data_IF_333959459346
#
_entry.id   IF_333959459346
#
_cell.length_a   1.000
_cell.length_b   1.000
_cell.length_c   1.000
_cell.angle_alpha   90.00
_cell.angle_beta   90.00
_cell.angle_gamma   90.00
#
_symmetry.space_group_name_H-M   'P 1'
#
loop_
_entity.id
_entity.type
_entity.pdbx_description
1 polymer ?
#
# COMPACT_ATOMS: atom_id res chain seq x y z
N UNK A 1 -7.52 -75.82 -24.03
CA UNK A 1 -7.31 -75.01 -22.62
C UNK A 1 -6.54 -73.45 -23.14
N UNK A 2 -6.70 -72.84 -23.79
CA UNK A 2 -6.05 -71.96 -24.22
C UNK A 2 -6.38 -70.33 -23.09
N UNK A 3 -5.32 -70.14 -22.67
CA UNK A 3 -4.99 -69.22 -21.69
C UNK A 3 -4.96 -67.91 -22.07
N UNK A 4 -6.10 -67.04 -21.89
CA UNK A 4 -5.78 -65.58 -22.11
C UNK A 4 -5.18 -65.20 -21.32
N UNK A 5 -4.16 -64.54 -21.68
CA UNK A 5 -3.45 -63.65 -20.87
C UNK A 5 -4.07 -61.73 -21.00
N UNK A 6 -4.30 -61.38 -20.20
CA UNK A 6 -5.01 -60.19 -19.75
C UNK A 6 -3.46 -59.49 -19.98
N UNK A 7 -3.05 -58.44 -20.68
CA UNK A 7 -2.24 -57.42 -20.24
C UNK A 7 -2.97 -56.31 -19.94
N UNK A 8 -3.11 -55.85 -18.12
CA UNK A 8 -3.65 -54.41 -18.40
C UNK A 8 -2.14 -53.52 -18.13
N UNK A 9 -2.45 -52.48 -19.21
CA UNK A 9 -1.47 -51.80 -19.55
C UNK A 9 -1.93 -50.37 -18.27
N UNK A 10 -0.73 -50.13 -17.64
CA UNK A 10 -0.62 -49.05 -16.75
C UNK A 10 -0.73 -47.66 -17.13
N UNK A 11 -1.54 -47.27 -17.47
CA UNK A 11 -1.15 -45.78 -18.04
C UNK A 11 -0.81 -44.96 -16.92
N UNK A 12 0.44 -43.58 -16.87
CA UNK A 12 0.98 -43.31 -16.09
C UNK A 12 -0.32 -41.65 -16.04
N UNK A 13 -0.24 -42.02 -14.44
CA UNK A 13 -1.03 -40.64 -13.82
C UNK A 13 -0.25 -39.52 -14.24
N UNK A 14 -0.39 -38.83 -15.25
CA UNK A 14 0.57 -37.53 -15.29
C UNK A 14 0.37 -36.39 -13.98
N UNK A 15 0.61 -36.66 -12.88
CA UNK A 15 0.90 -35.71 -12.09
C UNK A 15 0.78 -34.16 -12.91
N UNK A 16 -0.29 -33.35 -13.30
CA UNK A 16 0.05 -32.33 -13.86
C UNK A 16 0.17 -31.38 -12.78
N UNK A 17 1.64 -30.78 -12.68
CA UNK A 17 2.03 -29.76 -12.21
C UNK A 17 1.26 -28.76 -12.34
N UNK A 18 0.47 -28.43 -11.13
CA UNK A 18 -0.18 -26.82 -11.20
C UNK A 18 0.53 -25.91 -11.39
N UNK A 19 0.72 -25.42 -12.19
CA UNK A 19 1.62 -24.20 -12.55
C UNK A 19 0.51 -23.09 -11.50
N UNK A 20 1.34 -22.61 -10.63
CA UNK A 20 1.05 -21.76 -9.93
C UNK A 20 0.21 -20.45 -10.13
N UNK A 21 -0.62 -20.42 -11.29
CA UNK A 21 -1.57 -19.38 -11.71
C UNK A 21 -2.95 -20.00 -11.63
N UNK A 22 -3.55 -19.99 -10.14
CA UNK A 22 -4.50 -19.82 -9.52
C UNK A 22 -5.01 -18.35 -10.24
N UNK A 23 -6.26 -17.81 -10.56
CA UNK A 23 -6.36 -16.06 -10.73
C UNK A 23 -6.12 -15.59 -9.73
N UNK A 24 -5.88 -14.54 -9.65
CA UNK A 24 -5.23 -13.74 -8.40
C UNK A 24 -6.29 -13.29 -7.95
N UNK A 25 -7.68 -13.54 -8.26
CA UNK A 25 -9.24 -13.68 -7.75
C UNK A 25 -9.57 -14.84 -6.79
N UNK A 26 -9.93 -14.46 -5.26
CA UNK A 26 -9.34 -15.45 -4.35
C UNK A 26 -8.12 -15.36 -3.77
N UNK A 27 -6.89 -15.15 -3.94
CA UNK A 27 -6.02 -15.10 -3.50
C UNK A 27 -5.66 -14.01 -2.43
N UNK A 28 -6.53 -13.00 -2.66
CA UNK A 28 -5.93 -11.37 -1.65
C UNK A 28 -7.55 -11.04 -1.33
N UNK A 29 -8.54 -12.30 -0.95
CA UNK A 29 -9.40 -11.82 -1.16
C UNK A 29 -9.89 -11.33 0.71
N UNK A 30 -9.18 -11.95 1.57
CA UNK A 30 -8.77 -11.18 2.87
C UNK A 30 -8.34 -9.53 2.78
N UNK A 31 -7.87 -8.83 1.84
CA UNK A 31 -7.50 -7.78 1.71
C UNK A 31 -8.43 -6.81 1.29
N UNK A 32 -9.28 -7.57 0.48
CA UNK A 32 -10.44 -6.86 -0.16
C UNK A 32 -11.82 -6.71 0.46
N UNK A 33 -11.32 -7.57 1.69
CA UNK A 33 -12.55 -7.35 2.72
C UNK A 33 -12.79 -5.53 3.18
N UNK A 34 -11.63 -5.11 3.52
CA UNK A 34 -10.86 -3.93 4.14
C UNK A 34 -11.00 -2.67 3.19
N UNK A 35 -9.84 -3.11 1.55
CA UNK A 35 -9.56 -2.12 1.13
C UNK A 35 -10.72 -1.87 -0.18
N UNK A 36 -11.51 -2.96 -0.24
CA UNK A 36 -12.24 -3.26 -1.72
C UNK A 36 -11.74 -3.56 -2.70
N UNK A 37 -12.53 -4.33 -3.34
CA UNK A 37 -12.68 -5.02 -4.59
C UNK A 37 -10.97 -4.71 -5.67
N UNK A 38 -11.65 -3.23 -5.91
CA UNK A 38 -10.84 -2.27 -6.56
C UNK A 38 -9.85 -1.94 -5.75
N UNK A 39 -9.54 -2.44 -4.17
CA UNK A 39 -8.34 -1.51 -3.73
C UNK A 39 -8.68 0.10 -3.53
N UNK A 40 -10.37 0.47 -3.92
CA UNK A 40 -10.31 2.12 -3.66
C UNK A 40 -10.08 2.34 -2.23
N UNK A 41 -10.50 1.33 -1.40
CA UNK A 41 -10.23 2.12 0.12
C UNK A 41 -11.54 2.02 0.75
N UNK A 42 -11.90 2.07 2.14
CA UNK A 42 -12.76 2.26 2.78
C UNK A 42 -13.10 2.95 4.20
N UNK A 43 -13.01 4.19 4.27
CA UNK A 43 -12.94 5.12 5.10
C UNK A 43 -13.75 4.91 6.53
N UNK A 44 -14.72 4.12 6.40
CA UNK A 44 -15.36 3.71 7.53
C UNK A 44 -14.84 2.69 8.32
N UNK A 45 -13.80 1.73 7.93
CA UNK A 45 -13.03 0.90 8.27
C UNK A 45 -11.28 1.29 8.16
N UNK A 46 -11.21 2.55 7.92
CA UNK A 46 -9.92 3.22 8.09
C UNK A 46 -8.97 2.40 7.35
N UNK A 47 -9.56 1.83 5.91
CA UNK A 47 -8.46 0.99 5.03
C UNK A 47 -8.65 2.11 3.94
N UNK A 48 -7.21 2.45 3.61
CA UNK A 48 -6.85 3.29 2.67
C UNK A 48 -6.47 2.85 1.19
N UNK A 49 -6.98 3.47 0.16
CA UNK A 49 -6.63 3.17 -1.11
C UNK A 49 -5.39 2.38 -1.27
N UNK A 50 -5.44 1.12 -2.05
CA UNK A 50 -4.19 0.64 -2.57
C UNK A 50 -3.83 0.21 -3.83
N UNK A 51 -4.88 0.48 -4.38
CA UNK A 51 -5.03 -0.35 -5.71
C UNK A 51 -4.71 0.96 -6.72
N UNK A 52 -3.61 0.66 -7.68
CA UNK A 52 -3.39 1.80 -8.92
C UNK A 52 -1.70 2.47 -8.27
N UNK A 53 -1.28 2.50 -7.21
CA UNK A 53 0.18 2.42 -6.41
C UNK A 53 1.12 1.51 -6.96
N UNK A 54 2.23 2.20 -7.33
CA UNK A 54 3.11 1.70 -7.78
C UNK A 54 3.76 0.47 -6.94
N UNK A 55 3.91 -0.37 -7.66
CA UNK A 55 3.98 -2.32 -6.88
C UNK A 55 4.81 -2.40 -6.18
N UNK A 56 6.12 -1.74 -6.14
CA UNK A 56 7.16 -1.20 -5.25
C UNK A 56 6.87 -1.15 -3.86
N UNK A 57 6.39 0.46 -4.08
CA UNK A 57 5.54 0.79 -2.64
C UNK A 57 4.93 0.39 -1.58
N UNK A 58 4.00 -0.68 -2.73
CA UNK A 58 3.03 -1.70 -1.89
C UNK A 58 3.81 -2.67 -1.35
N UNK A 59 4.79 -3.25 -1.91
CA UNK A 59 5.56 -4.21 -1.66
C UNK A 59 6.27 -3.77 -0.24
N UNK A 60 7.25 -2.29 -0.85
CA UNK A 60 8.11 -1.63 1.11
C UNK A 60 7.13 -1.83 1.88
N UNK A 61 5.81 -1.53 1.53
CA UNK A 61 4.51 -1.26 2.75
C UNK A 61 4.64 -2.56 3.58
N UNK A 62 4.15 -3.37 3.10
CA UNK A 62 3.99 -4.67 3.03
C UNK A 62 5.15 -5.01 4.01
N UNK A 63 6.23 -5.43 3.49
CA UNK A 63 7.91 -5.43 4.16
C UNK A 63 7.82 -4.75 5.60
N UNK A 64 7.67 -3.73 5.17
CA UNK A 64 7.48 -2.20 6.78
C UNK A 64 6.74 -3.08 7.86
N UNK A 65 5.49 -3.60 7.12
CA UNK A 65 4.58 -4.06 8.31
C UNK A 65 5.16 -5.91 8.88
N UNK A 66 5.48 -6.46 8.24
CA UNK A 66 6.15 -8.03 8.46
C UNK A 66 7.21 -7.68 9.24
N UNK A 67 8.29 -6.44 8.94
CA UNK A 67 9.41 -6.37 9.95
C UNK A 67 9.25 -5.76 10.86
N UNK A 68 7.56 -4.77 11.22
CA UNK A 68 7.82 -4.07 12.28
C UNK A 68 8.01 -2.84 12.40
N UNK A 69 8.34 -2.38 11.35
CA UNK A 69 8.93 -0.81 11.01
C UNK A 69 7.23 -0.14 10.85
N UNK A 70 6.52 -0.86 10.70
CA UNK A 70 5.04 -0.07 11.06
C UNK A 70 4.15 -0.87 11.78
N UNK A 71 3.40 -0.58 12.27
CA UNK A 71 2.22 -0.86 13.39
C UNK A 71 2.71 -1.95 14.50
N UNK A 72 3.34 -1.39 14.69
CA UNK A 72 4.42 -1.42 16.48
C UNK A 72 4.23 -0.54 17.08
N UNK A 73 4.28 0.87 17.18
CA UNK A 73 4.14 2.00 17.53
C UNK A 73 2.60 2.04 18.72
N UNK A 74 2.68 2.60 19.75
CA UNK A 74 1.15 2.29 20.56
C UNK A 74 0.37 2.90 19.76
N UNK A 75 0.23 4.15 18.95
CA UNK A 75 -0.46 5.39 18.44
C UNK A 75 -0.57 4.96 16.87
N UNK A 76 -0.31 3.91 16.57
CA UNK A 76 -0.83 3.16 15.17
C UNK A 76 -0.84 2.12 15.12
N UNK A 77 -2.60 2.20 16.08
CA UNK A 77 -4.05 1.54 15.87
C UNK A 77 -4.09 0.65 14.43
N UNK A 78 -4.46 1.23 13.46
CA UNK A 78 -4.58 1.01 12.33
C UNK A 78 -4.04 0.34 11.74
N UNK A 79 -2.49 0.63 11.97
CA UNK A 79 -1.20 -0.05 11.44
C UNK A 79 -1.13 -1.50 12.02
N UNK A 80 -1.40 -1.56 13.64
CA UNK A 80 -1.58 -2.70 13.95
C UNK A 80 -2.60 -3.68 13.79
N UNK A 81 -3.54 -3.14 13.26
CA UNK A 81 -4.57 -4.30 12.09
C UNK A 81 -4.32 -4.47 11.26
N UNK A 82 -3.00 -3.31 10.35
CA UNK A 82 -2.61 -3.88 9.01
C UNK A 82 -1.53 -4.81 9.29
N UNK A 83 -0.83 -5.42 10.16
CA UNK A 83 0.12 -6.01 10.38
C UNK A 83 -0.02 -7.16 10.77
N UNK A 84 -1.39 -7.84 10.71
CA UNK A 84 -1.33 -9.39 11.31
C UNK A 84 -1.40 -9.79 9.73
N UNK A 85 -2.35 -8.95 9.00
CA UNK A 85 -2.53 -9.18 7.37
C UNK A 85 -1.74 -9.20 6.67
N UNK A 86 -0.05 -8.48 6.70
CA UNK A 86 1.03 -8.41 6.20
C UNK A 86 1.69 -9.79 6.64
N UNK A 87 1.56 -10.08 7.43
CA UNK A 87 2.18 -11.69 8.49
C UNK A 87 1.39 -12.69 7.73
N UNK A 88 0.14 -12.60 7.26
CA UNK A 88 0.15 -13.53 6.63
C UNK A 88 -0.18 -14.08 5.03
N UNK A 89 0.75 -13.34 4.71
CA UNK A 89 1.62 -13.30 3.88
C UNK A 89 2.78 -14.45 3.82
N UNK A 90 3.39 -15.40 3.66
CA UNK A 90 4.24 -16.43 3.81
C UNK A 90 5.40 -16.43 3.16
N UNK A 91 5.48 -15.99 2.27
CA UNK A 91 7.30 -15.77 1.58
C UNK A 91 6.98 -14.15 0.78
N UNK A 92 8.25 -13.58 0.44
CA UNK A 92 8.41 -12.49 -0.64
C UNK A 92 7.43 -12.93 -1.67
N UNK A 93 7.53 -13.75 -2.36
CA UNK A 93 6.68 -14.08 -3.74
C UNK A 93 5.13 -13.66 -3.52
N UNK A 94 4.40 -13.90 -2.53
CA UNK A 94 3.52 -13.58 -1.87
C UNK A 94 3.15 -12.09 -1.77
N UNK A 95 4.59 -11.29 -1.25
CA UNK A 95 4.31 -10.31 -0.81
C UNK A 95 4.43 -9.18 -2.22
N UNK A 96 5.51 -9.69 -2.92
CA UNK A 96 5.06 -9.31 -4.18
C UNK A 96 3.91 -9.41 -5.52
N UNK A 97 3.85 -10.64 -4.94
CA UNK A 97 2.36 -10.82 -6.04
C UNK A 97 1.22 -10.48 -5.49
N UNK A 98 1.16 -9.89 -3.88
CA UNK A 98 -0.26 -8.90 -3.54
C UNK A 98 -0.31 -7.65 -4.25
N UNK A 99 1.16 -7.00 -4.19
CA UNK A 99 1.84 -5.89 -4.50
C UNK A 99 1.73 -5.74 -6.41
N UNK A 100 1.95 -6.52 -6.83
CA UNK A 100 1.40 -6.33 -8.64
C UNK A 100 -0.20 -6.75 -8.66
N UNK A 101 -0.49 -7.52 -7.97
CA UNK A 101 -2.09 -7.65 -8.21
C UNK A 101 -2.48 -5.81 -7.69
N UNK A 102 -2.81 -5.42 -6.61
CA UNK A 102 -3.22 -4.27 -6.17
C UNK A 102 -3.14 -2.95 -7.48
N UNK A 103 -1.52 -2.89 -7.46
CA UNK A 103 -0.90 -2.05 -8.55
C UNK A 103 -1.52 -2.38 -10.10
N UNK A 104 -1.76 -3.18 -10.35
CA UNK A 104 -2.34 -3.30 -11.83
C UNK A 104 -4.28 -3.13 -11.71
N UNK A 105 -4.48 -2.93 -10.45
CA UNK A 105 -6.16 -2.46 -10.86
C UNK A 105 -5.81 -0.87 -10.76
N UNK A 106 -7.06 -0.48 -11.31
CA UNK A 106 -7.04 1.08 -11.66
C UNK A 106 -8.77 1.87 -11.07
N UNK A 107 -8.73 1.84 -9.44
CA UNK A 107 -9.58 2.25 -9.17
C UNK A 107 -9.80 3.85 -9.25
N UNK A 108 -10.94 4.39 -9.32
CA UNK A 108 -11.43 6.04 -9.04
C UNK A 108 -10.32 6.19 -8.08
N UNK A 109 -10.43 8.32 -8.23
CA UNK A 109 -9.40 8.73 -6.99
C UNK A 109 -10.52 8.74 -5.66
N UNK A 110 -10.15 8.41 -5.06
CA UNK A 110 -10.92 8.79 -3.67
C UNK A 110 -11.40 10.31 -3.02
N UNK A 111 -12.82 10.07 -2.58
CA UNK A 111 -13.34 11.40 -2.73
C UNK A 111 -12.92 12.03 -1.41
N UNK A 112 -13.01 13.40 -1.90
CA UNK A 112 -12.23 14.33 -0.94
C UNK A 112 -13.22 14.45 0.48
N UNK A 113 -12.73 14.40 1.15
CA UNK A 113 -13.13 14.37 2.84
C UNK A 113 -12.44 15.64 3.79
N UNK A 114 -11.59 16.23 3.67
CA UNK A 114 -10.27 16.84 4.16
C UNK A 114 -10.38 18.08 4.20
N UNK A 115 -11.31 18.68 4.64
CA UNK A 115 -11.40 20.59 4.29
C UNK A 115 -9.30 21.05 4.92
N UNK A 116 -9.35 22.57 3.36
CA UNK A 116 -7.96 22.96 3.93
C UNK A 116 -8.13 23.92 2.97
N UNK A 117 -7.19 24.77 3.19
CA UNK A 117 -6.88 26.14 2.26
C UNK A 117 -5.62 25.52 0.94
N UNK A 118 -5.79 25.51 -0.08
CA UNK A 118 -4.78 24.62 -0.87
C UNK A 118 -4.52 25.66 -1.55
N UNK A 119 -4.65 26.59 -1.47
CA UNK A 119 -3.48 27.84 -2.32
C UNK A 119 -2.40 28.13 -1.03
N UNK A 120 -2.32 27.66 0.07
CA UNK A 120 -1.63 27.72 1.11
C UNK A 120 -1.00 26.00 1.26
N UNK A 121 -1.22 25.56 0.72
CA UNK A 121 -1.18 23.90 0.39
C UNK A 121 -0.03 23.72 -0.46
N UNK A 122 -0.05 24.69 -1.79
CA UNK A 122 0.27 24.96 -2.68
C UNK A 122 1.89 25.00 -2.23
N UNK A 123 1.94 26.17 -1.48
CA UNK A 123 2.98 26.74 -1.39
C UNK A 123 3.94 26.01 -0.18
N UNK A 124 3.26 25.27 1.10
CA UNK A 124 3.70 23.93 1.37
C UNK A 124 4.07 22.76 0.26
N UNK A 125 3.89 22.47 -0.20
CA UNK A 125 4.20 21.41 -1.40
C UNK A 125 4.87 21.68 -2.14
N UNK A 126 5.71 22.85 -1.99
CA UNK A 126 6.77 23.22 -2.76
C UNK A 126 7.95 22.42 -2.36
N UNK A 127 8.87 22.07 -0.91
CA UNK A 127 9.05 21.39 -0.27
C UNK A 127 8.99 20.26 -0.95
N UNK A 128 8.20 19.21 -1.24
CA UNK A 128 7.37 18.00 -1.19
C UNK A 128 7.93 17.82 -2.95
N UNK A 129 7.69 18.67 -3.54
CA UNK A 129 7.67 18.59 -5.33
C UNK A 129 8.98 17.69 -5.82
N UNK A 130 10.46 18.08 -5.08
CA UNK A 130 11.68 17.13 -5.14
C UNK A 130 11.44 16.03 -5.76
N UNK A 131 10.81 15.47 -4.28
CA UNK A 131 10.77 13.90 -4.49
C UNK A 131 9.66 13.23 -4.50
N UNK A 132 8.03 13.88 -4.28
CA UNK A 132 6.89 13.27 -4.93
C UNK A 132 6.29 13.79 -6.35
N UNK A 133 7.25 14.80 -7.29
CA UNK A 133 6.79 15.29 -8.66
C UNK A 133 5.82 16.62 -8.25
N UNK A 134 5.69 17.39 -9.12
CA UNK A 134 4.60 18.63 -9.57
C UNK A 134 3.29 18.53 -9.23
N UNK A 135 2.79 16.95 -9.96
CA UNK A 135 1.81 16.32 -9.96
C UNK A 135 1.40 15.39 -8.99
N UNK A 136 2.55 15.28 -7.69
CA UNK A 136 2.31 14.47 -6.69
C UNK A 136 2.18 12.90 -7.14
N UNK A 137 3.14 12.77 -8.43
CA UNK A 137 2.04 11.20 -9.03
C UNK A 137 3.41 10.31 -8.58
N UNK A 138 4.62 10.74 -7.64
CA UNK A 138 5.79 10.03 -6.83
C UNK A 138 7.14 9.92 -8.01
N UNK A 139 7.79 9.12 -7.65
CA UNK A 139 9.21 8.78 -7.89
C UNK A 139 9.78 7.39 -7.12
N UNK A 140 9.95 7.00 -7.91
CA UNK A 140 10.12 5.22 -7.79
C UNK A 140 12.13 5.54 -7.27
N UNK A 141 12.26 6.15 -7.87
CA UNK A 141 14.31 6.14 -7.79
C UNK A 141 14.35 7.04 -6.69
N UNK A 142 13.57 7.05 -6.61
CA UNK A 142 13.77 8.23 -5.22
C UNK A 142 12.72 7.84 -3.57
N UNK A 143 12.12 6.78 -3.83
CA UNK A 143 11.16 5.91 -3.11
C UNK A 143 10.34 6.71 -2.21
N UNK A 144 9.88 7.80 -3.23
CA UNK A 144 8.90 8.96 -3.07
C UNK A 144 7.49 8.55 -3.71
N UNK A 145 6.24 7.77 -3.13
CA UNK A 145 5.19 7.06 -3.58
C UNK A 145 4.13 8.53 -4.38
N UNK A 146 3.24 8.07 -5.15
CA UNK A 146 1.92 8.95 -5.62
C UNK A 146 1.54 8.96 -4.36
N UNK A 147 1.03 10.50 -4.33
CA UNK A 147 0.21 11.26 -3.50
C UNK A 147 -1.15 11.78 -4.19
N UNK A 148 -1.49 11.50 -5.60
CA UNK A 148 -2.39 12.27 -6.32
C UNK A 148 -3.23 10.67 -6.46
N UNK A 149 -4.47 11.17 -6.16
CA UNK A 149 -5.77 9.71 -5.88
C UNK A 149 -5.63 9.01 -4.92
N UNK A 150 -4.99 9.66 -3.88
CA UNK A 150 -4.83 9.09 -2.44
C UNK A 150 -6.15 9.20 -1.24
N UNK A 151 -6.36 8.09 -0.63
CA UNK A 151 -7.43 9.19 0.31
C UNK A 151 -6.97 10.40 1.08
N UNK A 152 -7.30 11.50 1.07
CA UNK A 152 -6.63 12.19 1.66
C UNK A 152 -6.96 12.40 3.51
N UNK A 153 -7.97 11.66 3.95
CA UNK A 153 -7.75 11.61 5.53
C UNK A 153 -6.29 10.51 5.93
N UNK A 154 -6.32 9.44 5.14
CA UNK A 154 -5.24 8.66 5.14
C UNK A 154 -3.83 9.40 5.15
N UNK A 155 -3.79 10.38 4.07
CA UNK A 155 -2.65 11.39 3.87
C UNK A 155 -2.56 12.52 5.45
N UNK A 156 -3.45 12.73 5.90
CA UNK A 156 -3.38 13.63 7.35
C UNK A 156 -2.75 12.32 8.14
N UNK A 157 -3.70 11.45 8.06
CA UNK A 157 -2.31 10.44 8.81
C UNK A 157 -1.22 9.99 9.14
N UNK A 158 -0.95 9.56 7.78
CA UNK A 158 0.49 9.78 7.59
C UNK A 158 1.05 10.84 7.86
N UNK A 159 0.97 11.59 7.47
CA UNK A 159 1.58 12.98 7.44
C UNK A 159 2.05 13.40 9.43
N UNK A 160 0.80 13.32 9.86
CA UNK A 160 0.76 13.23 11.70
C UNK A 160 1.58 12.50 12.07
N UNK A 161 1.79 11.40 11.40
CA UNK A 161 2.91 10.03 12.21
C UNK A 161 4.00 10.46 12.27
N UNK A 162 4.31 10.80 10.64
CA UNK A 162 5.55 11.21 10.79
C UNK A 162 6.52 12.13 11.55
N UNK A 163 5.15 13.35 11.76
CA UNK A 163 5.46 14.67 12.02
C UNK A 163 5.68 14.10 14.13
N UNK A 164 4.88 13.38 14.38
CA UNK A 164 4.85 12.75 15.35
C UNK A 164 5.54 11.86 16.10
N UNK A 165 6.47 11.33 14.89
CA UNK A 165 7.58 9.96 15.61
C UNK A 165 6.83 8.69 15.62
N UNK A 166 5.51 8.41 15.47
CA UNK A 166 4.59 7.03 15.25
C UNK A 166 5.45 6.78 14.39
N UNK A 167 5.34 6.91 13.00
CA UNK A 167 6.47 6.29 11.48
C UNK A 167 7.85 7.14 11.67
N UNK A 168 8.66 6.19 10.92
CA UNK A 168 10.04 6.32 10.51
C UNK A 168 11.33 6.86 11.50
N UNK A 169 10.42 6.37 12.87
CA UNK A 169 11.97 6.39 13.90
C UNK A 169 12.34 4.98 13.96
N UNK A 170 12.09 3.58 13.66
CA UNK A 170 12.57 2.60 13.78
C UNK A 170 13.63 2.30 13.33
N UNK A 171 14.86 1.52 13.81
CA UNK A 171 15.58 1.58 12.91
C UNK A 171 15.78 0.37 11.54
N UNK A 172 16.24 0.77 10.54
CA UNK A 172 15.65 0.11 9.08
C UNK A 172 14.93 0.19 8.45
N UNK A 173 13.83 1.64 8.70
CA UNK A 173 13.08 1.89 8.08
C UNK A 173 13.92 3.08 7.48
N UNK A 174 14.29 2.91 6.49
CA UNK A 174 15.28 4.05 5.65
C UNK A 174 14.51 4.71 5.03
N UNK A 175 13.20 4.76 4.08
CA UNK A 175 12.08 5.53 3.59
C UNK A 175 11.33 6.42 4.33
N UNK A 176 10.93 5.42 5.87
CA UNK A 176 10.10 6.30 6.56
C UNK A 176 11.49 7.19 7.16
N UNK A 177 12.32 7.08 7.56
CA UNK A 177 12.88 8.20 8.46
C UNK A 177 13.18 9.29 7.18
N UNK A 178 13.47 9.13 6.04
CA UNK A 178 13.86 9.76 5.09
C UNK A 178 12.52 11.34 5.06
N UNK A 179 10.97 10.19 5.16
CA UNK A 179 9.74 11.15 4.84
C UNK A 179 9.61 11.69 6.17
N UNK A 180 10.04 11.39 7.27
CA UNK A 180 9.73 12.32 8.69
C UNK A 180 10.68 13.17 9.07
N UNK A 181 12.16 13.12 7.93
CA UNK A 181 12.53 14.74 8.08
C UNK A 181 12.06 15.25 7.37
N UNK A 182 11.39 14.80 6.49
CA UNK A 182 10.79 16.18 5.56
C UNK A 182 9.19 16.79 5.76
N UNK A 183 8.71 15.94 6.45
CA UNK A 183 7.36 16.08 7.22
C UNK A 183 7.37 16.96 8.21
N UNK A 184 8.81 17.11 9.08
CA UNK A 184 8.98 18.50 9.86
C UNK A 184 8.81 19.59 9.41
N UNK A 185 8.38 19.97 8.17
CA UNK A 185 8.44 21.48 7.71
C UNK A 185 6.89 21.63 8.63
N UNK A 186 6.34 20.78 8.20
CA UNK A 186 4.67 20.77 8.85
C UNK A 186 4.50 21.19 9.70
N UNK A 187 4.20 22.47 10.76
CA UNK A 187 4.68 22.88 12.07
C UNK A 187 3.71 22.71 12.75
N UNK A 188 2.42 22.50 11.83
CA UNK A 188 0.75 22.53 12.99
C UNK A 188 -0.06 21.28 12.10
N UNK A 189 -1.14 21.16 12.62
CA UNK A 189 -2.25 20.51 12.04
C UNK A 189 -3.03 20.35 10.63
N UNK A 190 -3.17 22.26 10.76
CA UNK A 190 -3.85 23.24 9.75
C UNK A 190 -2.75 22.95 8.70
N UNK A 191 -1.51 23.09 8.71
CA UNK A 191 -0.79 23.16 7.78
C UNK A 191 -0.87 21.63 6.80
N UNK A 192 -0.74 20.26 7.71
CA UNK A 192 -1.07 19.13 7.22
C UNK A 192 -2.02 19.03 6.38
N UNK A 193 -3.34 19.91 6.90
CA UNK A 193 -4.66 20.09 6.20
C UNK A 193 -4.31 20.29 4.84
N UNK A 194 -4.25 21.62 4.93
CA UNK A 194 -3.88 22.80 3.77
C UNK A 194 -2.61 21.80 2.71
N UNK A 195 -1.57 21.14 2.71
CA UNK A 195 -0.68 20.53 2.12
C UNK A 195 -1.73 19.30 1.67
N UNK A 196 -2.51 18.90 2.36
CA UNK A 196 -3.41 17.61 1.92
C UNK A 196 -4.46 17.70 0.66
N UNK A 197 -5.14 19.31 1.36
CA UNK A 197 -6.19 19.76 0.35
C UNK A 197 -5.25 20.38 -1.04
N UNK A 198 -4.41 20.73 -1.11
CA UNK A 198 -3.56 21.00 -2.50
C UNK A 198 -3.23 19.54 -3.04
N UNK A 199 -3.02 18.67 -2.52
CA UNK A 199 -2.87 17.33 -3.32
C UNK A 199 -3.78 16.95 -4.03
N UNK A 200 -5.47 17.19 -2.95
CA UNK A 200 -6.44 16.52 -3.74
C UNK A 200 -6.70 17.35 -4.67
N UNK A 201 -6.10 18.33 -5.50
CA UNK A 201 -6.54 18.92 -6.39
C UNK A 201 -5.55 18.81 -8.10
N UNK A 202 -4.64 17.36 -7.31
CA UNK A 202 -3.62 16.81 -8.38
C UNK A 202 -4.45 15.62 -8.89
N UNK A 203 -4.63 15.70 -9.61
CA UNK A 203 -4.86 14.09 -10.66
C UNK A 203 -4.14 13.94 -12.15
#
# INVERSE_FOLDING_TARGET
>A
MRLLCLLIALLPLAAGAEDGTAPAAGRFDYCIVCHGTEGRGNAAVNAPRIGGLGAWYLENQLTAFRAGWRGTHADDYHGGEMRPMALALEDEAQVRAAAEYFAALDPAPAPAMVEGDADRGERLYATCTACHGPGARGNEALGAPALAGQSDWYLVRQLEHFVGGVRGTTPGDSYGAQMAGMAGVLTDEQAIRDVVAYIGTLE
#
